data_IF_153244133620
#
_entry.id   IF_153244133620
#
_cell.length_a   1.000
_cell.length_b   1.000
_cell.length_c   1.000
_cell.angle_alpha   90.00
_cell.angle_beta   90.00
_cell.angle_gamma   90.00
#
_symmetry.space_group_name_H-M   'P 1'
#
loop_
_entity.id
_entity.type
_entity.pdbx_description
1 polymer ?
#
# COMPACT_ATOMS: atom_id res chain seq x y z
N UNK A 1 10.73 14.35 32.06
CA UNK A 1 9.07 14.27 32.24
C UNK A 1 9.35 15.01 30.80
N UNK A 2 8.95 13.97 29.58
CA UNK A 2 9.07 14.59 27.85
C UNK A 2 7.87 15.73 27.39
N UNK A 3 8.36 17.00 27.40
CA UNK A 3 7.28 18.28 26.60
C UNK A 3 6.63 17.51 25.53
N UNK A 4 6.92 16.39 25.20
CA UNK A 4 6.73 16.42 23.59
C UNK A 4 5.34 15.61 23.78
N UNK A 5 5.09 15.05 24.79
CA UNK A 5 4.00 14.68 25.42
C UNK A 5 2.65 15.34 26.09
N UNK A 6 3.35 16.68 26.56
CA UNK A 6 2.06 17.35 26.51
C UNK A 6 1.43 18.60 25.86
N UNK A 7 1.57 18.46 24.22
CA UNK A 7 0.24 19.45 23.40
C UNK A 7 1.18 19.29 22.05
N UNK A 8 1.94 18.87 21.21
CA UNK A 8 2.18 18.97 20.42
C UNK A 8 1.44 19.58 19.27
N UNK A 9 0.52 20.35 18.66
CA UNK A 9 -0.18 21.01 17.58
C UNK A 9 -0.21 19.39 17.07
N UNK A 10 -1.79 19.16 17.11
CA UNK A 10 -2.23 18.72 16.06
C UNK A 10 -1.52 18.92 14.34
N UNK A 11 -1.27 19.72 13.62
CA UNK A 11 -1.14 20.77 12.46
C UNK A 11 0.48 20.31 12.43
N UNK A 12 1.22 20.69 13.35
CA UNK A 12 2.51 20.44 13.81
C UNK A 12 3.25 18.82 13.50
N UNK A 13 2.27 17.90 14.60
CA UNK A 13 2.42 16.38 14.40
C UNK A 13 1.86 15.98 12.79
N UNK A 14 0.85 16.48 11.96
CA UNK A 14 0.62 15.97 10.69
C UNK A 14 2.08 16.22 9.95
N UNK A 15 2.81 17.64 9.79
CA UNK A 15 3.28 17.93 9.25
C UNK A 15 4.71 17.05 9.33
N UNK A 16 5.40 16.75 10.61
CA UNK A 16 6.57 15.84 10.84
C UNK A 16 5.89 14.46 10.13
N UNK A 17 4.57 13.67 10.10
CA UNK A 17 4.24 13.05 10.10
C UNK A 17 4.35 12.94 7.93
N UNK A 18 4.39 14.02 7.50
CA UNK A 18 4.32 13.81 6.01
C UNK A 18 5.84 13.59 5.76
N UNK A 19 6.97 14.06 6.76
CA UNK A 19 8.27 13.44 6.31
C UNK A 19 8.19 12.35 6.66
N UNK A 20 7.72 11.62 7.10
CA UNK A 20 8.12 10.40 7.81
C UNK A 20 7.61 9.42 6.56
N UNK A 21 8.38 8.01 6.66
CA UNK A 21 7.80 6.42 5.47
C UNK A 21 6.35 6.67 6.15
N UNK A 22 5.93 5.58 5.44
CA UNK A 22 4.76 5.47 5.51
C UNK A 22 4.35 4.37 6.90
N UNK A 23 5.73 3.77 6.73
CA UNK A 23 5.86 2.43 7.78
C UNK A 23 6.03 2.90 9.48
N UNK A 24 7.17 4.77 9.05
CA UNK A 24 6.87 5.21 10.62
C UNK A 24 5.88 5.91 10.93
N UNK A 25 5.13 6.48 10.06
CA UNK A 25 3.78 7.02 10.26
C UNK A 25 2.68 5.58 11.36
N UNK A 26 2.71 4.64 10.74
CA UNK A 26 1.86 3.42 10.82
C UNK A 26 2.63 3.22 12.92
N UNK A 27 3.86 3.16 12.61
CA UNK A 27 4.66 3.08 13.99
C UNK A 27 4.37 4.23 15.30
N UNK A 28 4.52 5.23 14.83
CA UNK A 28 3.82 6.55 15.45
C UNK A 28 2.83 6.39 16.06
N UNK A 29 1.75 5.91 15.48
CA UNK A 29 0.27 5.46 15.76
C UNK A 29 0.12 4.38 17.08
N UNK A 30 1.29 3.88 16.97
CA UNK A 30 1.01 2.87 18.40
C UNK A 30 1.63 3.65 19.61
N UNK A 31 2.23 5.05 19.33
CA UNK A 31 2.60 4.93 21.26
C UNK A 31 1.91 5.76 21.83
N UNK A 32 0.59 6.26 21.48
CA UNK A 32 -0.52 6.72 22.28
C UNK A 32 -1.90 7.19 21.22
N UNK A 33 -3.24 7.44 22.52
CA UNK A 33 -4.25 7.48 21.15
C UNK A 33 -4.16 8.61 20.45
N UNK A 34 -4.01 9.80 20.52
CA UNK A 34 -4.57 11.17 20.26
C UNK A 34 -3.00 10.73 18.81
N UNK A 35 -1.83 10.43 19.41
CA UNK A 35 -0.97 10.63 17.94
C UNK A 35 -1.58 9.21 16.85
N UNK A 36 -2.42 8.19 17.39
CA UNK A 36 -2.88 7.03 16.45
C UNK A 36 -3.83 7.57 15.62
N UNK A 37 -5.06 8.89 15.87
CA UNK A 37 -5.38 9.58 15.54
C UNK A 37 -5.04 10.47 14.34
N UNK A 38 -4.37 11.25 14.87
CA UNK A 38 -3.33 12.10 13.55
C UNK A 38 -2.85 11.20 12.76
N UNK A 39 -2.05 9.83 13.03
CA UNK A 39 -1.33 9.26 12.17
C UNK A 39 -2.20 8.63 11.28
N UNK A 40 -3.47 8.17 11.89
CA UNK A 40 -4.67 7.74 10.86
C UNK A 40 -4.89 8.42 9.58
N UNK A 41 -5.52 10.13 10.61
CA UNK A 41 -5.56 10.91 9.78
C UNK A 41 -4.65 11.27 8.20
N UNK A 42 -3.46 11.28 8.26
CA UNK A 42 -2.04 11.40 8.22
C UNK A 42 -2.03 10.62 6.75
N UNK A 43 -2.53 9.37 7.09
CA UNK A 43 -2.02 8.50 6.11
C UNK A 43 -3.47 8.16 5.18
N UNK A 44 -4.77 8.48 5.86
CA UNK A 44 -5.72 8.33 5.06
C UNK A 44 -5.58 10.05 3.61
N UNK A 45 -4.81 10.66 3.90
CA UNK A 45 -4.63 11.78 3.25
C UNK A 45 -3.23 11.93 2.25
N UNK A 46 -2.46 10.71 2.62
CA UNK A 46 -1.52 10.54 1.72
C UNK A 46 -1.83 10.14 0.08
N UNK A 47 -1.54 10.62 -0.59
CA UNK A 47 -1.41 10.26 -1.95
C UNK A 47 -0.81 9.01 -2.08
N UNK A 48 -1.61 8.00 -2.24
CA UNK A 48 -1.29 6.92 -3.03
C UNK A 48 -0.28 6.49 -4.21
N UNK A 49 0.10 6.24 -4.21
CA UNK A 49 1.04 6.32 -5.63
C UNK A 49 0.82 4.54 -6.01
N UNK A 50 0.57 4.70 -7.57
CA UNK A 50 0.03 2.95 -7.81
C UNK A 50 1.24 2.38 -8.05
N UNK A 51 1.11 1.10 -7.71
CA UNK A 51 2.07 0.14 -6.92
C UNK A 51 1.98 -0.74 -8.64
N UNK A 52 3.02 -1.00 -9.03
CA UNK A 52 3.22 -0.84 -10.37
C UNK A 52 3.49 -2.81 -10.62
N UNK A 53 3.16 -3.60 -11.20
CA UNK A 53 3.44 -4.69 -12.13
C UNK A 53 4.94 -4.77 -12.02
N UNK A 54 5.75 -5.71 -11.71
CA UNK A 54 6.89 -5.78 -12.33
C UNK A 54 7.08 -6.92 -13.74
N UNK A 55 7.97 -6.96 -14.47
CA UNK A 55 8.01 -7.56 -15.65
C UNK A 55 8.28 -8.83 -14.74
N UNK A 56 8.26 -10.14 -15.69
CA UNK A 56 8.31 -11.45 -14.94
C UNK A 56 9.80 -11.64 -14.47
N UNK A 57 9.83 -11.75 -13.40
CA UNK A 57 10.86 -11.46 -11.99
C UNK A 57 11.17 -13.08 -11.43
N UNK A 58 12.28 -13.99 -11.59
CA UNK A 58 12.50 -15.45 -11.41
C UNK A 58 11.98 -15.78 -9.66
N UNK A 59 12.13 -14.63 -9.27
CA UNK A 59 12.24 -14.06 -7.67
C UNK A 59 10.81 -13.99 -7.09
N UNK A 60 9.86 -13.65 -8.18
CA UNK A 60 8.44 -13.23 -7.89
C UNK A 60 7.40 -14.45 -8.00
N UNK A 61 8.00 -15.56 -7.90
CA UNK A 61 7.46 -16.99 -7.85
C UNK A 61 6.59 -17.72 -6.70
N UNK A 62 5.75 -17.83 -6.43
CA UNK A 62 4.66 -18.26 -5.85
C UNK A 62 5.32 -19.43 -4.99
N UNK A 63 5.21 -19.57 -4.06
CA UNK A 63 6.32 -20.98 -3.12
C UNK A 63 5.11 -21.90 -3.03
N UNK A 64 4.06 -21.53 -3.48
CA UNK A 64 2.63 -22.36 -2.91
C UNK A 64 2.77 -23.21 -3.89
N UNK A 65 2.58 -23.41 -5.28
CA UNK A 65 1.83 -23.76 -6.51
C UNK A 65 2.54 -24.13 -8.00
N UNK A 66 2.95 -25.17 -7.95
CA UNK A 66 3.69 -25.56 -9.23
C UNK A 66 2.48 -24.86 -10.41
N UNK A 67 2.96 -23.76 -11.43
CA UNK A 67 2.04 -23.52 -12.42
C UNK A 67 1.71 -21.99 -12.59
N UNK A 68 1.27 -21.24 -10.91
CA UNK A 68 1.05 -20.04 -10.95
C UNK A 68 2.16 -19.33 -11.12
N UNK A 69 2.53 -18.27 -12.19
CA UNK A 69 3.25 -17.56 -12.29
C UNK A 69 3.17 -15.74 -11.19
N UNK A 70 4.02 -16.32 -10.12
CA UNK A 70 4.19 -15.43 -9.17
C UNK A 70 4.54 -14.16 -9.69
N UNK A 71 3.36 -12.89 -9.01
CA UNK A 71 3.91 -11.97 -9.23
C UNK A 71 4.37 -10.66 -8.24
N UNK A 72 5.25 -9.97 -8.24
CA UNK A 72 5.43 -9.00 -7.75
C UNK A 72 5.00 -7.19 -7.92
N UNK A 73 4.95 -6.54 -7.58
CA UNK A 73 4.37 -5.06 -6.96
C UNK A 73 5.31 -4.29 -6.55
N UNK A 74 5.99 -3.37 -7.71
CA UNK A 74 7.18 -2.17 -7.15
C UNK A 74 5.48 -1.07 -6.35
N UNK A 75 6.32 -0.71 -5.65
CA UNK A 75 5.54 0.74 -4.89
C UNK A 75 6.31 1.80 -4.69
N UNK A 76 6.08 3.10 -5.01
CA UNK A 76 6.60 3.83 -5.57
C UNK A 76 6.68 4.61 -4.40
N UNK A 77 5.86 4.60 -3.13
CA UNK A 77 5.48 4.65 -1.81
C UNK A 77 7.10 4.74 -0.53
N UNK A 78 7.59 3.74 -1.04
CA UNK A 78 8.44 3.25 0.05
C UNK A 78 9.38 2.30 -0.63
N UNK A 79 9.66 2.52 -2.10
CA UNK A 79 10.93 2.23 -2.83
C UNK A 79 10.80 0.24 -2.77
N UNK A 80 9.78 -0.61 -2.44
CA UNK A 80 9.79 -1.49 -1.63
C UNK A 80 9.43 -2.70 -2.95
N UNK A 81 9.57 -3.79 -3.34
CA UNK A 81 8.84 -4.76 -4.12
C UNK A 81 8.19 -5.75 -3.06
N UNK A 82 7.21 -6.12 -3.38
CA UNK A 82 6.16 -7.24 -2.48
C UNK A 82 5.84 -8.38 -3.47
N UNK A 83 6.56 -9.25 -3.03
CA UNK A 83 6.40 -10.32 -3.61
C UNK A 83 5.20 -11.39 -3.05
N UNK A 84 4.61 -12.06 -3.39
CA UNK A 84 3.66 -13.35 -3.61
C UNK A 84 2.40 -12.98 -3.18
N UNK A 85 2.07 -11.78 -3.90
CA UNK A 85 0.51 -10.93 -3.59
C UNK A 85 -0.30 -11.72 -4.82
N UNK A 86 -1.16 -12.28 -3.79
CA UNK A 86 -2.72 -13.22 -4.87
C UNK A 86 -3.72 -11.97 -5.51
N UNK A 87 -3.15 -11.70 -6.75
CA UNK A 87 -4.40 -10.63 -7.61
C UNK A 87 -5.16 -11.71 -8.50
N UNK A 88 -6.52 -11.84 -7.62
CA UNK A 88 -7.56 -12.62 -8.49
C UNK A 88 -7.15 -12.66 -9.80
N UNK A 89 -7.70 -13.09 -10.88
CA UNK A 89 -8.50 -12.88 -12.37
C UNK A 89 -7.83 -12.29 -12.93
N UNK A 90 -5.78 -12.19 -12.66
CA UNK A 90 -5.22 -11.46 -13.64
C UNK A 90 -4.03 -11.95 -14.83
N UNK A 91 -4.19 -13.76 -14.29
CA UNK A 91 -3.51 -14.43 -15.70
C UNK A 91 -3.76 -14.04 -16.84
N UNK A 92 -2.38 -13.79 -17.06
CA UNK A 92 -1.69 -13.43 -18.85
C UNK A 92 -1.78 -11.52 -19.42
N UNK A 93 -2.60 -10.74 -17.91
CA UNK A 93 -2.75 -9.65 -17.88
C UNK A 93 -1.90 -8.66 -17.00
N UNK A 94 -1.28 -7.48 -17.73
CA UNK A 94 -0.52 -6.78 -17.00
C UNK A 94 -1.49 -5.95 -15.86
N UNK A 95 -0.85 -5.13 -14.82
CA UNK A 95 -1.56 -4.81 -14.06
C UNK A 95 -1.25 -3.24 -13.28
N UNK A 96 -1.78 -2.62 -12.56
CA UNK A 96 -1.28 -1.80 -11.63
C UNK A 96 -2.42 -1.21 -10.52
N UNK A 97 -1.62 -1.00 -9.08
CA UNK A 97 -2.98 -1.46 -8.51
C UNK A 97 -2.60 -0.02 -7.53
N UNK A 98 -3.49 0.58 -6.32
CA UNK A 98 -3.32 1.19 -5.32
C UNK A 98 -3.91 0.22 -3.64
N UNK A 99 -3.21 -0.17 -3.13
CA UNK A 99 -3.80 -0.78 -2.25
C UNK A 99 -3.67 -0.16 -0.94
N UNK A 100 -4.89 0.47 0.06
CA UNK A 100 -4.96 1.37 1.50
C UNK A 100 -5.61 0.41 1.91
N UNK A 101 -5.73 0.55 3.15
CA UNK A 101 -6.67 -0.12 4.60
C UNK A 101 -7.95 0.75 4.60
N UNK A 102 -7.91 1.25 4.15
CA UNK A 102 -9.79 2.04 3.54
C UNK A 102 -10.26 1.05 1.87
N UNK A 103 -9.54 0.56 1.46
CA UNK A 103 -9.96 -0.22 0.09
C UNK A 103 -8.81 0.48 -1.13
N UNK A 104 -8.86 -0.03 -2.35
CA UNK A 104 -7.57 0.10 -3.20
C UNK A 104 -8.69 -0.21 -4.78
N UNK A 105 -7.89 0.20 -5.55
CA UNK A 105 -8.19 0.21 -7.17
C UNK A 105 -7.24 -0.93 -7.33
N UNK A 106 -7.62 -1.56 -8.20
CA UNK A 106 -7.00 -2.79 -8.98
C UNK A 106 -7.11 -2.17 -10.84
N UNK A 107 -6.38 -2.02 -12.06
CA UNK A 107 -6.46 -1.64 -12.94
C UNK A 107 -5.35 -3.11 -13.85
N UNK A 108 -6.64 -3.78 -14.76
CA UNK A 108 -6.26 -5.02 -15.48
C UNK A 108 -5.96 -4.24 -16.82
N UNK A 109 -4.84 -4.68 -18.02
CA UNK A 109 -4.75 -4.54 -19.23
C UNK A 109 -4.74 -5.94 -19.79
N UNK A 110 -5.36 -6.59 -20.90
CA UNK A 110 -5.40 -7.71 -21.14
C UNK A 110 -4.23 -7.36 -22.11
N UNK A 111 -4.14 -8.61 -23.17
CA UNK A 111 -3.55 -8.76 -24.81
C UNK A 111 -4.22 -7.76 -25.56
N UNK A 112 -5.65 -7.70 -25.65
CA UNK A 112 -6.82 -6.72 -26.77
C UNK A 112 -6.02 -5.25 -26.49
N UNK A 113 -5.17 -5.23 -25.09
CA UNK A 113 -5.55 -3.19 -24.80
C UNK A 113 -6.94 -3.55 -23.56
N UNK A 114 -7.64 -4.01 -23.71
CA UNK A 114 -8.75 -3.97 -22.94
C UNK A 114 -9.15 -3.36 -21.46
N UNK A 115 -9.06 -2.42 -20.94
CA UNK A 115 -8.47 -1.75 -19.77
C UNK A 115 -9.71 -2.15 -18.50
N UNK A 116 -9.51 -2.67 -17.69
CA UNK A 116 -10.40 -2.98 -17.06
C UNK A 116 -9.91 -2.53 -15.30
N UNK A 117 -10.72 -1.29 -14.47
CA UNK A 117 -10.58 -0.90 -13.54
C UNK A 117 -11.55 -1.44 -12.53
N UNK A 118 -11.19 -2.41 -11.47
CA UNK A 118 -11.98 -2.64 -9.96
C UNK A 118 -11.48 -1.75 -8.79
N UNK A 119 -12.36 -1.80 -7.93
CA UNK A 119 -12.12 -1.80 -6.51
C UNK A 119 -11.39 -2.84 -5.95
N UNK A 120 -10.32 -2.65 -4.84
CA UNK A 120 -10.19 -4.22 -4.55
C UNK A 120 -10.63 -3.43 -3.23
N UNK A 121 -11.87 -4.07 -2.66
CA UNK A 121 -12.74 -3.38 -1.49
C UNK A 121 -11.58 -5.08 -0.62
N UNK A 122 -10.63 -5.03 -0.03
CA UNK A 122 -10.20 -5.75 0.43
C UNK A 122 -11.02 -6.20 1.91
N UNK A 123 -11.87 -7.01 2.02
CA UNK A 123 -12.49 -7.93 3.08
C UNK A 123 -13.24 -7.01 4.51
N UNK A 124 -13.87 -8.34 4.40
CA UNK A 124 -14.45 -8.24 6.17
C UNK A 124 -13.50 -8.38 7.08
N UNK A 125 -13.71 -7.32 8.24
CA UNK A 125 -13.30 -7.83 9.31
C UNK A 125 -13.83 -9.25 10.10
#
# INVERSE_FOLDING_TARGET
MDKWSEGLPEDVFDHILNLCSLRDSIRVGLVRKSWHRVSKLNISKRPQLPWLMMPSNPNCRSAEEEGEEGRCLYSLSDDTIYYGIKIPHVRGKKCCASFSNSGGWLMTIDENLENKLTNTISTND
#
